data_IF_898241553504
#
_entry.id   IF_898241553504
#
_cell.length_a   1.000
_cell.length_b   1.000
_cell.length_c   1.000
_cell.angle_alpha   90.00
_cell.angle_beta   90.00
_cell.angle_gamma   90.00
#
_symmetry.space_group_name_H-M   'P 1'
#
loop_
_entity.id
_entity.type
_entity.pdbx_description
1 polymer ?
#
# COMPACT_ATOMS: atom_id res chain seq x y z
N UNK A 1 1.01 -26.80 8.22
CA UNK A 1 0.74 -26.41 6.34
C UNK A 1 -0.08 -25.42 6.95
N UNK A 2 0.54 -24.31 6.52
CA UNK A 2 -0.27 -22.66 6.64
C UNK A 2 -1.36 -22.59 5.57
N UNK A 3 -2.82 -22.57 5.69
CA UNK A 3 -3.96 -22.36 5.15
C UNK A 3 -3.08 -21.68 4.13
N UNK A 4 -3.33 -21.59 3.05
CA UNK A 4 -2.87 -20.98 1.58
C UNK A 4 -4.35 -20.13 1.51
N UNK A 5 -4.50 -18.75 1.97
CA UNK A 5 -5.48 -18.18 2.00
C UNK A 5 -5.87 -17.99 0.62
N UNK A 6 -7.40 -18.46 1.22
CA UNK A 6 -8.05 -18.54 -0.21
C UNK A 6 -8.22 -17.49 -1.16
N UNK A 7 -7.52 -18.13 -2.10
CA UNK A 7 -7.50 -16.26 -3.63
C UNK A 7 -8.91 -15.35 -3.28
N UNK A 8 -10.41 -16.38 -3.09
CA UNK A 8 -11.19 -15.43 -3.20
C UNK A 8 -12.03 -14.65 -1.76
N UNK A 9 -10.68 -14.98 -0.87
CA UNK A 9 -10.86 -13.96 0.46
C UNK A 9 -9.87 -12.26 -0.56
N UNK A 10 -11.33 -11.69 0.28
CA UNK A 10 -11.01 -10.13 -0.27
C UNK A 10 -9.58 -9.43 0.71
N UNK A 11 -9.95 -10.02 2.22
CA UNK A 11 -8.80 -9.90 3.25
C UNK A 11 -7.00 -10.19 2.77
N UNK A 12 -7.19 -11.23 2.30
CA UNK A 12 -5.98 -11.57 1.49
C UNK A 12 -5.68 -11.00 0.34
N UNK A 13 -6.41 -10.73 -1.03
CA UNK A 13 -5.82 -9.97 -1.97
C UNK A 13 -5.21 -8.53 -1.55
N UNK A 14 -5.96 -7.74 -0.28
CA UNK A 14 -6.07 -6.60 0.03
C UNK A 14 -4.35 -6.63 0.43
N UNK A 15 -4.01 -7.99 1.26
CA UNK A 15 -2.48 -8.03 1.90
C UNK A 15 -1.43 -7.96 0.52
N UNK A 16 -1.75 -9.02 0.12
CA UNK A 16 -1.43 -9.16 -1.30
C UNK A 16 -1.02 -7.56 -2.22
N UNK A 17 -1.29 -7.22 -2.23
CA UNK A 17 -1.50 -5.63 -2.86
C UNK A 17 -0.92 -4.67 -2.70
N UNK A 18 -1.16 -4.62 -0.94
CA UNK A 18 -0.40 -3.88 -0.13
C UNK A 18 1.26 -4.23 -0.08
N UNK A 19 1.71 -5.91 -0.36
CA UNK A 19 3.02 -6.05 -0.19
C UNK A 19 3.45 -5.71 -1.24
N UNK A 20 2.71 -5.82 -2.38
CA UNK A 20 3.37 -5.13 -3.79
C UNK A 20 4.11 -3.88 -4.02
N UNK A 21 4.21 -3.02 -2.60
CA UNK A 21 4.61 -1.73 -3.03
C UNK A 21 5.95 -1.66 -1.99
N UNK A 22 6.17 -2.70 -1.16
CA UNK A 22 7.21 -3.46 -0.74
C UNK A 22 8.47 -3.48 -1.28
N UNK A 23 9.60 -3.24 -1.16
CA UNK A 23 11.09 -3.53 -1.64
C UNK A 23 10.96 -5.04 -1.84
N UNK A 24 10.80 -5.83 -2.29
CA UNK A 24 10.80 -7.70 -2.11
C UNK A 24 11.86 -7.87 -2.92
N UNK A 25 12.15 -7.43 -3.83
CA UNK A 25 13.46 -7.74 -5.12
C UNK A 25 14.17 -6.47 -5.42
N UNK A 26 14.88 -7.08 -6.22
CA UNK A 26 16.23 -5.78 -6.66
C UNK A 26 15.24 -4.82 -8.07
N UNK A 27 14.12 -5.32 -8.49
CA UNK A 27 13.45 -4.33 -9.25
C UNK A 27 12.63 -3.49 -8.63
N UNK A 28 11.68 -4.17 -7.60
CA UNK A 28 11.32 -3.21 -7.03
C UNK A 28 11.86 -1.70 -5.80
N UNK A 29 13.03 -2.42 -5.11
CA UNK A 29 13.34 -1.81 -5.03
C UNK A 29 14.47 -0.51 -5.78
N UNK A 30 14.43 -0.98 -7.05
CA UNK A 30 14.90 0.24 -8.20
C UNK A 30 13.99 0.66 -8.78
N UNK A 31 12.72 0.28 -8.66
CA UNK A 31 10.99 1.02 -9.04
C UNK A 31 11.36 2.12 -7.50
N UNK A 32 11.36 1.78 -6.57
CA UNK A 32 11.17 2.56 -5.46
C UNK A 32 11.82 3.87 -5.57
N UNK A 33 12.82 3.45 -6.32
CA UNK A 33 14.65 4.71 -6.01
C UNK A 33 14.21 5.48 -7.09
N UNK A 34 13.58 5.10 -8.58
CA UNK A 34 13.32 5.92 -9.06
C UNK A 34 12.08 6.53 -8.77
N UNK A 35 10.98 6.41 -8.16
CA UNK A 35 10.04 6.69 -8.12
C UNK A 35 10.09 8.20 -7.00
N UNK A 36 11.10 7.97 -6.24
CA UNK A 36 11.55 9.16 -5.03
C UNK A 36 12.18 9.68 -5.70
N UNK A 37 13.11 9.64 -6.57
CA UNK A 37 14.18 10.66 -7.17
C UNK A 37 13.12 11.84 -7.98
N UNK A 38 12.70 11.20 -8.72
CA UNK A 38 11.22 11.63 -9.53
C UNK A 38 9.98 12.63 -8.68
N UNK A 39 8.99 12.27 -7.80
CA UNK A 39 8.59 12.68 -6.83
C UNK A 39 9.35 13.95 -6.49
N UNK A 40 10.51 13.61 -5.70
CA UNK A 40 11.40 14.99 -5.27
C UNK A 40 11.65 15.92 -6.33
N UNK A 41 11.78 15.71 -7.76
CA UNK A 41 11.82 16.29 -8.51
C UNK A 41 10.66 17.28 -8.98
N UNK A 42 9.85 16.12 -9.13
CA UNK A 42 8.43 17.16 -9.51
C UNK A 42 7.77 18.06 -8.60
N UNK A 43 8.23 18.38 -7.87
CA UNK A 43 7.90 19.53 -6.47
C UNK A 43 8.44 20.51 -7.35
N UNK A 44 9.54 20.48 -8.22
CA UNK A 44 9.75 21.70 -8.67
C UNK A 44 10.37 21.89 -10.47
N UNK A 45 9.85 21.11 -10.99
CA UNK A 45 9.19 20.80 -12.30
C UNK A 45 8.07 20.54 -12.71
N UNK A 46 7.31 21.51 -13.24
CA UNK A 46 5.84 21.53 -13.70
C UNK A 46 5.75 20.51 -15.07
N UNK A 47 6.75 20.54 -15.76
CA UNK A 47 6.10 19.12 -17.10
C UNK A 47 7.11 17.71 -16.32
N UNK A 48 7.70 17.58 -15.03
CA UNK A 48 7.08 16.22 -14.75
C UNK A 48 6.09 16.08 -13.21
N UNK A 49 5.63 17.26 -12.88
CA UNK A 49 4.66 17.48 -11.72
C UNK A 49 3.27 16.75 -12.89
N UNK A 50 2.92 16.79 -14.32
CA UNK A 50 1.86 16.23 -14.63
C UNK A 50 1.65 14.87 -14.86
N UNK A 51 2.66 13.89 -14.59
CA UNK A 51 3.10 12.52 -14.36
C UNK A 51 2.45 12.27 -12.83
N UNK A 52 2.57 12.92 -12.15
CA UNK A 52 2.01 12.47 -10.85
C UNK A 52 0.33 13.18 -10.45
N UNK A 53 -0.10 14.30 -11.21
CA UNK A 53 -1.09 14.75 -11.14
C UNK A 53 -2.60 14.45 -11.95
N UNK A 54 -2.78 13.11 -11.59
CA UNK A 54 -3.72 12.16 -12.23
C UNK A 54 -4.97 12.67 -11.73
N UNK A 55 -5.85 13.00 -12.48
CA UNK A 55 -7.68 13.06 -12.66
C UNK A 55 -8.43 11.97 -11.67
N UNK A 56 -8.05 11.11 -11.09
CA UNK A 56 -8.30 9.65 -10.67
C UNK A 56 -7.40 9.29 -9.91
N UNK A 57 -7.32 7.95 -8.71
CA UNK A 57 -6.44 7.90 -8.10
C UNK A 57 -7.04 6.07 -8.00
N UNK A 58 -6.30 5.26 -9.39
CA UNK A 58 -6.49 3.87 -9.46
C UNK A 58 -6.31 3.12 -8.34
N UNK A 59 -5.60 3.43 -7.58
CA UNK A 59 -4.92 2.46 -6.79
C UNK A 59 -5.53 2.83 -5.23
N UNK A 60 -5.91 3.86 -5.17
CA UNK A 60 -7.18 4.02 -3.65
C UNK A 60 -8.12 3.64 -4.31
N UNK A 61 -9.07 3.55 -5.38
CA UNK A 61 -10.06 3.10 -5.87
C UNK A 61 -9.76 1.68 -5.87
N UNK A 62 -8.80 0.91 -5.88
CA UNK A 62 -8.93 -0.63 -5.95
C UNK A 62 -8.89 -1.22 -4.30
N UNK A 63 -8.09 -0.59 -3.78
CA UNK A 63 -8.43 -0.44 -2.33
C UNK A 63 -8.80 -0.42 -1.73
N UNK A 64 -9.79 0.84 -1.72
CA UNK A 64 -11.08 0.90 -1.14
C UNK A 64 -12.07 0.07 -1.49
N UNK A 65 -11.98 -0.42 -2.82
CA UNK A 65 -13.05 -1.71 -3.32
C UNK A 65 -12.67 -3.10 -2.31
N UNK A 66 -11.11 -3.32 -2.35
CA UNK A 66 -10.91 -4.71 -1.59
C UNK A 66 -11.67 -4.20 0.04
N UNK A 67 -11.29 -3.29 0.29
CA UNK A 67 -11.93 -2.94 2.22
C UNK A 67 -13.39 -3.27 1.91
N UNK A 68 -14.05 -2.70 1.16
CA UNK A 68 -15.50 -2.67 1.08
C UNK A 68 -15.79 -4.62 1.38
N UNK A 69 -14.79 -4.82 0.15
CA UNK A 69 -15.51 -6.24 -0.37
C UNK A 69 -14.81 -7.31 1.41
N UNK A 70 -13.63 -6.49 1.62
CA UNK A 70 -13.48 -7.81 3.38
C UNK A 70 -14.65 -7.27 4.04
N UNK A 71 -15.55 -6.44 3.97
CA UNK A 71 -15.87 -5.82 5.27
C UNK A 71 -15.73 -5.02 6.02
N UNK A 72 -15.49 -3.64 5.76
CA UNK A 72 -14.68 -2.56 6.85
C UNK A 72 -15.97 -2.65 7.76
N UNK A 73 -15.08 -2.18 8.79
CA UNK A 73 -15.28 -2.29 10.29
C UNK A 73 -16.58 -1.24 10.69
N UNK A 74 -17.58 -1.07 11.42
CA UNK A 74 -18.32 -0.20 11.95
C UNK A 74 -17.31 0.94 12.13
N UNK A 75 -17.56 2.28 11.08
CA UNK A 75 -17.66 3.94 11.29
C UNK A 75 -15.95 3.73 10.54
N UNK A 76 -15.50 2.83 9.55
CA UNK A 76 -14.23 2.26 8.80
C UNK A 76 -15.04 3.33 7.57
N UNK A 77 -13.95 4.30 7.33
CA UNK A 77 -14.51 4.80 5.63
C UNK A 77 -13.09 4.35 4.76
N UNK A 78 -13.79 3.55 3.50
CA UNK A 78 -12.89 2.62 2.83
C UNK A 78 -12.11 3.49 2.27
N UNK A 79 -12.44 4.77 1.66
CA UNK A 79 -12.05 5.56 0.83
C UNK A 79 -10.59 6.23 1.21
N UNK A 80 -11.20 6.54 2.96
CA UNK A 80 -10.13 7.46 3.37
C UNK A 80 -8.83 6.36 3.95
N UNK A 81 -9.03 5.00 4.55
CA UNK A 81 -8.16 4.10 4.91
C UNK A 81 -7.92 3.97 3.48
N UNK A 82 -8.39 3.73 2.25
CA UNK A 82 -7.13 3.94 1.11
C UNK A 82 -6.40 4.55 1.01
N UNK A 83 -6.54 6.05 0.90
CA UNK A 83 -5.71 7.06 0.41
C UNK A 83 -4.37 6.99 2.00
N UNK A 84 -4.71 6.90 2.94
CA UNK A 84 -3.33 6.43 4.03
C UNK A 84 -3.06 5.24 4.06
N UNK A 85 -3.61 3.97 3.76
CA UNK A 85 -2.75 2.83 3.04
C UNK A 85 -1.66 2.67 2.34
N UNK A 86 -2.21 3.49 1.11
CA UNK A 86 -1.61 3.37 0.06
C UNK A 86 -0.19 4.43 0.07
N UNK A 87 -0.34 5.62 0.59
CA UNK A 87 0.76 6.76 1.11
C UNK A 87 1.40 6.03 2.25
N UNK A 88 0.89 5.17 3.02
CA UNK A 88 1.57 5.06 4.21
C UNK A 88 2.36 3.48 3.66
N UNK A 89 1.93 2.37 3.23
CA UNK A 89 3.11 1.73 2.68
C UNK A 89 4.01 1.91 1.39
N UNK A 90 3.73 2.85 0.99
CA UNK A 90 4.84 3.68 0.00
C UNK A 90 6.00 3.88 1.37
N UNK A 91 5.30 4.91 1.90
CA UNK A 91 6.62 5.23 3.26
C UNK A 91 7.04 4.24 3.89
N UNK A 92 6.68 3.35 4.21
CA UNK A 92 6.99 2.13 4.78
C UNK A 92 8.28 1.20 3.80
N UNK A 93 7.86 1.17 3.05
CA UNK A 93 8.89 0.94 1.44
C UNK A 93 9.71 1.53 1.45
N UNK A 94 9.80 2.83 1.65
CA UNK A 94 10.94 3.75 1.47
C UNK A 94 11.82 3.46 3.11
N UNK A 95 11.02 3.04 4.05
CA UNK A 95 11.43 3.02 5.40
C UNK A 95 12.57 1.83 5.51
N UNK A 96 12.14 0.75 4.59
CA UNK A 96 12.74 -0.47 4.21
C UNK A 96 13.87 -0.55 3.54
N UNK A 97 14.15 0.62 2.25
CA UNK A 97 15.04 0.56 1.51
C UNK A 97 16.26 1.59 1.87
N UNK A 98 15.82 2.15 3.51
CA UNK A 98 16.80 2.96 4.05
C UNK A 98 17.23 2.20 5.28
N UNK A 99 16.86 0.58 5.13
CA UNK A 99 17.21 0.06 6.66
C UNK A 99 16.49 0.19 7.92
N UNK A 100 15.69 1.27 7.83
CA UNK A 100 14.83 1.76 9.28
C UNK A 100 13.95 1.13 9.67
N UNK A 101 13.49 0.09 9.09
CA UNK A 101 12.34 -0.48 9.51
C UNK A 101 13.00 -2.52 8.73
N UNK A 102 12.54 -3.69 9.10
CA UNK A 102 12.71 -4.41 8.32
C UNK A 102 11.51 -4.92 7.91
N UNK A 103 11.51 -6.00 6.50
CA UNK A 103 10.19 -6.34 5.62
C UNK A 103 9.10 -7.10 6.74
N UNK A 104 9.80 -7.94 8.28
CA UNK A 104 8.69 -8.22 8.60
C UNK A 104 7.85 -7.36 10.10
N UNK A 105 9.05 -6.51 9.90
CA UNK A 105 8.10 -5.75 11.02
C UNK A 105 6.85 -4.40 10.12
N UNK A 106 7.28 -4.15 9.10
CA UNK A 106 6.29 -3.23 8.17
C UNK A 106 5.39 -4.45 8.00
N UNK A 107 5.01 -5.94 7.73
CA UNK A 107 4.52 -6.59 7.12
C UNK A 107 3.43 -7.10 8.78
N UNK A 108 4.12 -6.95 9.79
CA UNK A 108 3.60 -6.99 11.08
C UNK A 108 2.50 -5.84 11.09
N UNK A 109 3.42 -4.46 10.84
CA UNK A 109 1.97 -3.34 10.96
C UNK A 109 1.08 -2.95 10.06
N UNK A 110 1.44 -3.50 8.85
CA UNK A 110 0.47 -3.87 7.94
C UNK A 110 -0.95 -4.93 8.56
N UNK A 111 -0.64 -6.16 8.95
CA UNK A 111 -1.20 -6.88 9.76
C UNK A 111 -2.04 -6.49 10.53
N UNK A 112 -1.50 -5.35 11.69
CA UNK A 112 -1.93 -4.71 12.85
C UNK A 112 -3.65 -3.58 12.45
N UNK A 113 -2.91 -2.88 11.10
CA UNK A 113 -4.27 -1.86 10.99
C UNK A 113 -4.98 -2.71 10.15
N UNK A 114 -4.89 -3.94 9.40
CA UNK A 114 -5.84 -4.53 8.57
C UNK A 114 -6.66 -5.35 9.63
N UNK A 115 -5.86 -5.48 10.86
CA UNK A 115 -6.97 -6.36 12.20
C UNK A 115 -8.43 -5.30 12.34
N UNK A 116 -7.25 -3.58 12.51
CA UNK A 116 -8.02 -2.32 12.93
C UNK A 116 -9.48 -2.36 11.74
N UNK A 117 -9.05 -2.44 10.80
CA UNK A 117 -10.38 -1.57 10.31
C UNK A 117 -11.07 -3.09 9.13
N UNK A 118 -11.00 -4.07 9.68
CA UNK A 118 -11.35 -5.16 9.03
C UNK A 118 -12.33 -5.89 10.49
N UNK A 119 -13.05 -6.65 10.00
CA UNK A 119 -14.07 -7.62 10.85
C UNK A 119 -12.92 -8.46 11.66
N UNK A 120 -12.89 -9.04 12.98
CA UNK A 120 -12.29 -10.40 13.51
C UNK A 120 -12.20 -11.51 12.87
N UNK A 121 -11.60 -12.40 12.46
CA UNK A 121 -11.37 -13.92 11.68
C UNK A 121 -12.63 -14.53 12.83
#
# INVERSE_FOLDING_TARGET
MAALDDPADPRAVLGAVLNEFLPLDEQRRSALRVFVAYYVRSLTDPALAEVFLHASQPLEQLVAGLIRQAGAAPGVDPGREADLLVSGVTGLGMDVLHGRRTLADVRTTLDHHLDRILPAR
#
